data_IF_949162786756
#
_entry.id   IF_949162786756
#
_cell.length_a   1.000
_cell.length_b   1.000
_cell.length_c   1.000
_cell.angle_alpha   90.00
_cell.angle_beta   90.00
_cell.angle_gamma   90.00
#
_symmetry.space_group_name_H-M   'P 1'
#
loop_
_entity.id
_entity.type
_entity.pdbx_description
1 polymer ?
#
# COMPACT_ATOMS: atom_id res chain seq x y z
N UNK A 1 16.93 -44.93 24.75
CA UNK A 1 16.54 -44.12 23.16
C UNK A 1 16.71 -42.76 22.87
N UNK A 2 17.98 -42.38 22.74
CA UNK A 2 18.47 -41.25 21.97
C UNK A 2 17.63 -40.30 20.72
N UNK A 3 16.94 -39.69 21.08
CA UNK A 3 16.59 -38.69 19.78
C UNK A 3 17.64 -37.69 18.90
N UNK A 4 18.19 -38.07 17.70
CA UNK A 4 19.14 -37.28 17.28
C UNK A 4 18.27 -36.14 16.07
N UNK A 5 18.63 -34.74 16.39
CA UNK A 5 18.63 -33.89 16.11
C UNK A 5 19.10 -33.65 14.81
N UNK A 6 18.71 -33.57 13.47
CA UNK A 6 19.29 -33.12 12.44
C UNK A 6 18.62 -31.73 11.96
N UNK A 7 19.88 -31.28 11.77
CA UNK A 7 19.80 -29.87 11.07
C UNK A 7 19.48 -30.01 9.85
N UNK A 8 18.37 -28.18 9.38
CA UNK A 8 17.51 -27.93 8.47
C UNK A 8 18.90 -27.35 7.54
N UNK A 9 19.02 -28.07 6.19
CA UNK A 9 19.69 -26.60 5.48
C UNK A 9 19.24 -26.09 4.82
N UNK A 10 19.24 -24.69 5.09
CA UNK A 10 18.92 -23.50 4.16
C UNK A 10 19.20 -23.35 2.93
N UNK A 11 18.36 -23.65 1.74
CA UNK A 11 18.79 -23.17 0.91
C UNK A 11 18.80 -21.93 0.10
N UNK A 12 19.95 -21.13 0.69
CA UNK A 12 19.92 -19.47 0.20
C UNK A 12 18.99 -19.03 -1.10
N UNK A 13 18.14 -18.46 -1.03
CA UNK A 13 17.60 -17.94 -2.79
C UNK A 13 18.28 -17.27 -3.57
N UNK A 14 18.48 -17.32 -4.64
CA UNK A 14 19.30 -16.43 -5.65
C UNK A 14 19.37 -14.86 -5.19
N UNK A 15 20.45 -14.22 -5.66
CA UNK A 15 20.84 -12.73 -5.52
C UNK A 15 19.87 -12.09 -6.37
N UNK A 16 18.98 -11.16 -6.19
CA UNK A 16 18.66 -10.27 -7.01
C UNK A 16 19.28 -9.30 -8.21
N UNK A 17 19.18 -9.71 -9.34
CA UNK A 17 19.87 -9.04 -10.65
C UNK A 17 20.05 -7.19 -10.54
N UNK A 18 21.18 -7.27 -10.83
CA UNK A 18 21.61 -5.78 -10.13
C UNK A 18 20.65 -4.97 -12.09
N UNK A 19 20.74 -3.90 -11.36
CA UNK A 19 20.00 -3.05 -12.01
C UNK A 19 20.40 -2.72 -13.18
N UNK A 20 19.78 -2.14 -14.12
CA UNK A 20 19.53 -1.42 -15.49
C UNK A 20 20.32 0.01 -15.48
N UNK A 21 21.68 -0.03 -15.33
CA UNK A 21 22.41 1.16 -15.45
C UNK A 21 21.85 2.08 -16.92
N UNK A 22 20.82 3.18 -16.47
CA UNK A 22 20.73 4.53 -17.36
C UNK A 22 22.25 5.03 -17.32
N UNK A 23 23.00 4.86 -18.75
CA UNK A 23 24.23 5.44 -18.73
C UNK A 23 23.39 6.89 -19.60
N UNK A 24 23.93 7.91 -18.38
CA UNK A 24 23.83 9.42 -18.89
C UNK A 24 25.32 9.93 -19.74
N UNK A 25 24.95 9.86 -21.31
CA UNK A 25 26.01 9.74 -22.31
C UNK A 25 26.37 11.46 -21.93
N UNK A 26 27.28 11.75 -21.60
CA UNK A 26 28.24 13.37 -21.35
C UNK A 26 28.08 14.02 -22.97
N UNK A 27 27.48 14.70 -23.23
CA UNK A 27 27.06 16.32 -24.50
C UNK A 27 28.04 17.36 -23.64
N UNK A 28 29.53 17.13 -24.31
CA UNK A 28 30.31 18.54 -23.97
C UNK A 28 30.42 19.30 -25.38
N UNK A 29 29.67 20.24 -24.88
CA UNK A 29 30.02 21.20 -25.91
C UNK A 29 29.90 22.82 -24.59
N UNK A 30 31.43 23.56 -24.85
CA UNK A 30 31.22 24.61 -23.72
C UNK A 30 30.96 26.05 -24.65
N UNK A 31 30.71 26.92 -23.24
CA UNK A 31 30.52 28.29 -22.92
C UNK A 31 31.17 28.66 -22.08
N UNK A 32 32.41 30.02 -22.09
CA UNK A 32 32.96 29.66 -20.63
C UNK A 32 32.30 31.33 -20.50
N UNK A 33 31.57 31.74 -19.50
CA UNK A 33 32.26 33.11 -19.03
C UNK A 33 31.39 33.19 -17.42
N UNK A 34 32.42 33.69 -16.65
CA UNK A 34 32.20 34.44 -15.30
C UNK A 34 31.97 33.31 -13.93
N UNK A 35 33.17 33.67 -13.34
CA UNK A 35 33.90 34.45 -12.10
C UNK A 35 33.02 34.66 -10.95
N UNK A 36 33.44 34.27 -10.30
CA UNK A 36 33.77 33.87 -8.95
C UNK A 36 34.12 32.87 -8.52
N UNK A 37 35.53 32.69 -7.68
CA UNK A 37 36.42 31.97 -6.62
C UNK A 37 35.86 31.88 -5.03
N UNK A 38 35.33 30.55 -4.26
CA UNK A 38 35.51 30.70 -3.23
C UNK A 38 35.98 29.52 -2.72
N UNK A 39 37.22 28.99 -2.84
CA UNK A 39 38.15 28.13 -2.31
C UNK A 39 37.76 27.63 -1.13
N UNK A 40 37.38 26.53 -0.38
CA UNK A 40 37.38 25.70 0.64
C UNK A 40 36.47 24.58 0.82
N UNK A 41 36.84 23.53 0.42
CA UNK A 41 36.20 22.19 1.44
C UNK A 41 37.61 21.55 2.20
N UNK A 42 37.16 21.19 2.76
CA UNK A 42 38.18 20.43 3.58
C UNK A 42 37.00 19.34 4.46
N UNK A 43 37.30 17.98 4.44
CA UNK A 43 37.15 17.29 6.10
C UNK A 43 36.07 16.28 5.63
N UNK A 44 35.70 15.53 5.05
CA UNK A 44 34.72 14.31 5.15
C UNK A 44 35.35 13.31 6.71
N UNK A 45 34.92 13.77 7.63
CA UNK A 45 35.02 12.88 9.15
C UNK A 45 34.44 11.93 8.45
N UNK A 46 35.66 10.48 8.49
CA UNK A 46 35.39 9.34 9.30
C UNK A 46 35.04 9.37 10.52
N UNK A 47 34.03 8.54 10.83
CA UNK A 47 33.67 7.84 12.25
C UNK A 47 34.55 6.43 12.36
N UNK A 48 35.48 6.53 13.52
CA UNK A 48 36.50 5.19 13.76
C UNK A 48 35.60 4.25 13.82
N UNK A 49 35.73 3.18 13.47
CA UNK A 49 35.15 1.68 13.97
C UNK A 49 35.82 1.19 15.16
N UNK A 50 35.39 1.58 16.17
CA UNK A 50 35.74 1.00 17.47
C UNK A 50 34.55 0.43 18.83
N UNK A 51 34.29 -0.88 18.69
CA UNK A 51 33.38 -1.14 19.58
C UNK A 51 32.65 -2.24 19.40
N UNK A 52 32.72 -3.34 19.08
CA UNK A 52 31.54 -4.65 18.92
C UNK A 52 31.37 -5.02 20.32
N UNK A 53 30.32 -4.26 21.12
CA UNK A 53 29.86 -4.64 22.23
C UNK A 53 28.16 -4.89 22.06
N UNK A 54 27.46 -6.13 22.26
CA UNK A 54 26.75 -6.27 22.17
C UNK A 54 25.28 -5.55 22.67
N UNK A 55 24.49 -3.94 22.24
CA UNK A 55 23.35 -3.56 22.08
C UNK A 55 22.29 -4.20 22.30
N UNK A 56 21.34 -5.25 23.13
CA UNK A 56 20.74 -5.93 23.20
C UNK A 56 19.17 -5.72 22.35
N UNK A 57 19.07 -6.89 21.56
CA UNK A 57 17.89 -7.37 20.48
C UNK A 57 16.91 -6.76 21.36
N UNK A 58 16.39 -5.70 21.63
CA UNK A 58 14.84 -5.11 22.22
C UNK A 58 14.12 -4.82 20.83
N UNK A 59 13.46 -5.74 20.64
CA UNK A 59 12.71 -5.50 19.40
C UNK A 59 12.16 -4.36 19.12
N UNK A 60 12.86 -2.77 18.25
CA UNK A 60 12.08 -2.23 17.90
C UNK A 60 11.09 -2.35 17.53
N UNK A 61 9.69 -2.41 18.01
CA UNK A 61 8.59 -2.29 17.36
C UNK A 61 8.56 -1.18 16.10
N UNK A 62 8.47 -1.45 14.88
CA UNK A 62 8.09 -0.88 13.97
C UNK A 62 6.64 0.09 13.86
N UNK A 63 6.71 1.52 13.67
CA UNK A 63 5.85 1.80 14.08
C UNK A 63 4.47 1.85 12.68
N UNK A 64 3.78 1.69 13.23
CA UNK A 64 2.27 1.54 12.37
C UNK A 64 2.40 2.15 10.89
N UNK A 65 2.75 1.54 9.68
CA UNK A 65 2.21 2.04 8.91
C UNK A 65 1.24 3.21 8.65
N UNK A 66 0.80 4.16 8.20
CA UNK A 66 0.19 4.91 7.79
C UNK A 66 0.37 5.23 6.28
N UNK A 67 -0.87 5.25 5.49
CA UNK A 67 -0.92 5.78 4.14
C UNK A 67 -1.21 7.35 3.96
N UNK A 68 -0.50 7.84 3.07
CA UNK A 68 -0.78 8.71 2.52
C UNK A 68 -2.28 9.44 2.28
N UNK A 69 -2.64 10.79 2.21
CA UNK A 69 -4.47 10.58 2.32
C UNK A 69 -4.37 10.43 0.80
N UNK A 70 -5.34 9.99 0.30
CA UNK A 70 -5.86 9.28 -1.47
C UNK A 70 -5.51 8.08 -1.47
N UNK A 71 -4.52 7.72 -0.93
CA UNK A 71 -3.89 6.08 -1.29
C UNK A 71 -4.84 4.82 -0.68
N UNK A 72 -5.82 5.49 -0.11
CA UNK A 72 -6.79 4.54 0.76
C UNK A 72 -8.03 4.53 -0.94
N UNK A 73 -8.19 5.45 -0.75
CA UNK A 73 -9.44 6.23 -1.97
C UNK A 73 -9.58 5.73 -3.12
N UNK A 74 -8.08 5.86 -3.69
CA UNK A 74 -7.78 5.22 -4.92
C UNK A 74 -7.47 4.11 -5.21
N UNK A 75 -7.52 2.88 -4.11
CA UNK A 75 -7.23 1.70 -4.31
C UNK A 75 -8.97 1.51 -3.97
N UNK A 76 -9.95 2.07 -3.11
CA UNK A 76 -11.35 1.41 -3.06
C UNK A 76 -11.55 1.67 -4.41
N UNK A 77 -11.58 3.09 -5.34
CA UNK A 77 -11.95 2.95 -6.32
C UNK A 77 -11.66 2.18 -7.42
N UNK A 78 -10.47 1.82 -7.45
CA UNK A 78 -9.78 0.55 -8.39
C UNK A 78 -10.70 -0.69 -7.57
N UNK A 79 -10.84 -1.13 -6.87
CA UNK A 79 -11.59 -2.15 -6.17
C UNK A 79 -13.17 -2.24 -6.66
N UNK A 80 -13.93 -1.29 -6.31
CA UNK A 80 -15.09 -0.68 -7.14
C UNK A 80 -15.36 -0.85 -8.60
N UNK A 81 -14.32 -0.60 -9.22
CA UNK A 81 -14.59 -0.15 -10.36
C UNK A 81 -14.49 -1.61 -11.47
N UNK A 82 -13.84 -2.29 -10.25
CA UNK A 82 -13.26 -4.06 -11.42
C UNK A 82 -14.22 -4.60 -10.72
N UNK A 83 -15.72 -4.82 -9.68
CA UNK A 83 -16.61 -5.66 -9.19
C UNK A 83 -17.95 -5.04 -9.24
N UNK A 84 -18.85 -5.57 -9.81
CA UNK A 84 -20.25 -4.98 -9.52
C UNK A 84 -20.93 -5.62 -8.58
N UNK A 85 -20.50 -5.40 -7.53
CA UNK A 85 -21.15 -6.00 -6.31
C UNK A 85 -22.19 -4.65 -5.52
N UNK A 86 -23.08 -5.09 -4.95
CA UNK A 86 -24.10 -3.95 -4.74
C UNK A 86 -23.31 -3.32 -2.98
N UNK A 87 -23.45 -1.84 -3.21
CA UNK A 87 -22.35 -1.15 -1.94
C UNK A 87 -23.14 -1.40 -0.96
N UNK A 88 -24.75 -1.18 -1.44
CA UNK A 88 -25.92 -0.56 -0.05
C UNK A 88 -26.05 -2.19 0.45
N UNK A 89 -26.16 -2.85 1.79
CA UNK A 89 -26.33 -3.28 2.36
C UNK A 89 -28.25 -4.44 2.10
N UNK A 90 -28.16 -5.28 1.94
CA UNK A 90 -29.94 -5.18 1.64
C UNK A 90 -30.93 -4.72 2.85
N UNK A 91 -30.40 -5.99 3.85
CA UNK A 91 -31.49 -5.45 4.75
C UNK A 91 -31.96 -4.14 4.90
N UNK A 92 -31.47 -3.02 5.14
CA UNK A 92 -31.43 -1.68 5.43
C UNK A 92 -32.07 -1.13 3.79
N UNK A 93 -31.61 -1.48 2.92
CA UNK A 93 -32.32 -1.22 1.83
C UNK A 93 -33.97 -1.69 1.35
N UNK A 94 -34.05 -3.01 2.02
CA UNK A 94 -35.70 -3.78 2.37
C UNK A 94 -36.19 -2.75 2.91
N UNK A 95 -35.83 -2.35 4.52
CA UNK A 95 -36.59 -1.95 5.16
C UNK A 95 -37.16 -0.19 4.26
N UNK A 96 -36.27 0.25 3.86
CA UNK A 96 -36.49 1.22 3.34
C UNK A 96 -37.42 1.65 2.09
N UNK A 97 -37.41 0.24 1.61
CA UNK A 97 -38.52 0.38 0.50
C UNK A 97 -40.16 -0.08 0.72
N UNK A 98 -39.89 -0.50 2.07
CA UNK A 98 -41.15 -0.58 2.59
C UNK A 98 -41.39 0.56 3.33
N UNK A 99 -40.87 1.32 3.97
CA UNK A 99 -41.24 2.51 4.89
C UNK A 99 -41.84 3.43 3.60
N UNK A 100 -41.13 3.47 2.72
CA UNK A 100 -41.71 4.60 1.41
C UNK A 100 -43.05 3.64 0.96
N UNK A 101 -42.68 2.30 0.41
CA UNK A 101 -44.23 1.80 -0.11
C UNK A 101 -45.57 2.35 0.75
N UNK A 102 -45.27 1.96 1.97
CA UNK A 102 -46.27 2.26 2.94
C UNK A 102 -46.65 3.89 3.44
N UNK A 103 -46.14 5.08 2.49
CA UNK A 103 -46.33 6.26 2.75
C UNK A 103 -47.51 6.49 1.89
N UNK A 104 -47.07 5.49 0.91
CA UNK A 104 -47.99 5.84 -0.69
C UNK A 104 -48.91 4.95 -0.89
N UNK A 105 -48.77 3.24 -0.93
CA UNK A 105 -49.75 2.55 -1.05
C UNK A 105 -49.90 1.53 -0.07
N UNK A 106 -50.73 1.48 1.07
CA UNK A 106 -51.23 1.01 2.37
C UNK A 106 -51.34 -0.95 1.23
N UNK A 107 -52.12 -0.93 0.58
CA UNK A 107 -52.46 -2.08 0.19
C UNK A 107 -51.30 -3.06 -0.05
N UNK A 108 -50.08 -2.76 -0.46
CA UNK A 108 -48.78 -3.58 -1.13
C UNK A 108 -48.31 -3.46 0.39
N UNK A 109 -48.24 -4.97 0.55
CA UNK A 109 -48.14 -5.49 2.03
C UNK A 109 -46.71 -6.40 1.82
N UNK A 110 -46.47 -7.27 0.36
CA UNK A 110 -45.46 -8.13 0.38
C UNK A 110 -44.96 -7.80 -0.81
N UNK A 111 -43.56 -8.60 -0.87
CA UNK A 111 -42.25 -8.04 -1.60
C UNK A 111 -41.49 -9.11 -2.19
N UNK A 112 -41.60 -9.31 -3.55
CA UNK A 112 -40.54 -10.57 -3.47
C UNK A 112 -39.15 -10.70 -3.74
N UNK A 113 -38.22 -11.11 -3.16
CA UNK A 113 -36.49 -10.95 -2.95
C UNK A 113 -36.20 -9.81 -4.89
N UNK A 114 -36.84 -10.64 -5.55
CA UNK A 114 -35.72 -10.36 -6.97
C UNK A 114 -36.72 -8.74 -7.40
N UNK A 115 -37.86 -8.54 -6.65
CA UNK A 115 -38.57 -7.26 -6.79
C UNK A 115 -37.26 -5.68 -6.45
N UNK A 116 -36.96 -6.49 -4.98
CA UNK A 116 -36.43 -5.97 -4.27
C UNK A 116 -34.66 -5.72 -4.85
N UNK A 117 -34.17 -6.71 -5.43
CA UNK A 117 -32.94 -6.69 -5.83
C UNK A 117 -32.69 -5.43 -7.22
N UNK A 118 -33.64 -5.87 -8.40
CA UNK A 118 -33.94 -5.21 -9.22
C UNK A 118 -34.36 -3.39 -9.39
N UNK A 119 -34.75 -3.56 -7.95
CA UNK A 119 -34.87 -2.59 -7.49
C UNK A 119 -33.38 -1.48 -6.96
N UNK A 120 -32.76 -2.19 -6.74
CA UNK A 120 -31.26 -1.85 -6.20
C UNK A 120 -30.40 -1.88 -6.68
N UNK A 121 -30.83 -2.51 -8.01
CA UNK A 121 -29.74 -3.00 -9.45
C UNK A 121 -30.21 -1.29 -10.53
N UNK A 122 -31.13 -1.50 -10.87
CA UNK A 122 -31.65 -0.19 -11.13
C UNK A 122 -31.20 1.40 -10.73
#
# INVERSE_FOLDING_TARGET
MARTKHPAVRTAGRPPKKKLQFERSPRQRAAQTGGAGTSGTPGRGAPARDGAAAAGVAGRIKKPHRWRPGTVALREIRKFQKSTNLLIPFAPFARLVREITNDYSKDVTRWTPEALLAMQEA
#
